data_IF_997520360918
#
_entry.id   IF_997520360918
#
_cell.length_a   1.000
_cell.length_b   1.000
_cell.length_c   1.000
_cell.angle_alpha   90.00
_cell.angle_beta   90.00
_cell.angle_gamma   90.00
#
_symmetry.space_group_name_H-M   'P 1'
#
loop_
_entity.id
_entity.type
_entity.pdbx_description
1 polymer ?
#
# COMPACT_ATOMS: atom_id res chain seq x y z
N UNK A 1 -0.86 -58.84 -38.84
CA UNK A 1 -1.11 -58.40 -37.69
C UNK A 1 0.79 -58.03 -37.57
N UNK A 2 0.68 -56.70 -37.58
CA UNK A 2 2.00 -55.71 -37.38
C UNK A 2 1.87 -54.94 -38.24
N UNK A 3 2.25 -53.52 -37.91
CA UNK A 3 2.14 -53.01 -36.38
C UNK A 3 1.78 -51.41 -36.59
N UNK A 4 0.80 -51.21 -36.01
CA UNK A 4 0.12 -49.60 -36.20
C UNK A 4 1.41 -48.89 -34.79
N UNK A 5 1.98 -49.70 -34.04
CA UNK A 5 2.81 -49.45 -33.07
C UNK A 5 3.91 -48.74 -33.64
N UNK A 6 4.71 -49.28 -34.96
CA UNK A 6 5.62 -49.16 -35.25
C UNK A 6 5.51 -47.33 -35.68
N UNK A 7 4.25 -46.82 -36.47
CA UNK A 7 3.64 -45.18 -36.64
C UNK A 7 3.64 -44.54 -35.36
N UNK A 8 2.94 -44.76 -34.74
CA UNK A 8 3.10 -44.07 -33.17
C UNK A 8 4.49 -43.80 -32.91
N UNK A 9 5.38 -44.98 -32.65
CA UNK A 9 6.70 -44.37 -32.02
C UNK A 9 7.57 -43.79 -32.88
N UNK A 10 7.48 -43.75 -34.14
CA UNK A 10 8.04 -42.75 -35.12
C UNK A 10 7.88 -41.19 -35.55
N UNK A 11 6.46 -40.97 -34.61
CA UNK A 11 5.71 -40.01 -34.52
C UNK A 11 6.51 -39.49 -32.99
N UNK A 12 6.58 -40.10 -32.13
CA UNK A 12 6.50 -39.69 -30.84
C UNK A 12 8.80 -39.41 -30.85
N UNK A 13 9.19 -40.06 -31.39
CA UNK A 13 10.96 -39.99 -31.66
C UNK A 13 11.23 -38.99 -32.61
N UNK A 14 10.52 -38.36 -33.58
CA UNK A 14 10.25 -36.77 -34.35
C UNK A 14 9.99 -36.11 -32.89
N UNK A 15 9.18 -36.37 -32.58
CA UNK A 15 8.87 -35.01 -31.75
C UNK A 15 9.36 -34.90 -31.03
N UNK A 16 10.54 -35.76 -29.91
CA UNK A 16 11.50 -35.36 -29.23
C UNK A 16 12.45 -35.56 -29.74
N UNK A 17 12.58 -35.57 -30.80
CA UNK A 17 14.23 -34.99 -31.51
C UNK A 17 14.05 -33.80 -32.00
N UNK A 18 13.14 -32.98 -32.51
CA UNK A 18 12.55 -31.88 -32.57
C UNK A 18 12.69 -30.70 -31.36
N UNK A 19 12.11 -31.24 -29.83
CA UNK A 19 12.73 -30.27 -28.89
C UNK A 19 14.21 -30.28 -28.09
N UNK A 20 15.01 -31.49 -29.04
CA UNK A 20 16.18 -31.11 -28.52
C UNK A 20 17.05 -30.31 -29.09
N UNK A 21 16.45 -30.05 -30.25
CA UNK A 21 17.10 -28.76 -31.51
C UNK A 21 16.71 -27.45 -30.87
N UNK A 22 16.02 -27.25 -30.28
CA UNK A 22 15.36 -25.55 -29.97
C UNK A 22 16.23 -25.30 -28.59
N UNK A 23 17.54 -25.80 -28.28
CA UNK A 23 17.75 -25.25 -27.10
C UNK A 23 19.47 -25.11 -27.14
N UNK A 24 19.78 -24.67 -28.03
CA UNK A 24 21.19 -24.54 -28.67
C UNK A 24 21.01 -23.02 -29.63
N UNK A 25 21.16 -21.78 -28.68
CA UNK A 25 21.86 -20.78 -29.69
C UNK A 25 21.68 -19.04 -28.57
N UNK A 26 22.48 -19.31 -27.89
CA UNK A 26 22.78 -17.53 -27.02
C UNK A 26 24.19 -17.78 -27.42
N UNK A 27 25.18 -17.33 -27.77
CA UNK A 27 25.98 -16.49 -28.24
C UNK A 27 26.86 -16.29 -26.92
N UNK A 28 28.12 -16.67 -26.69
CA UNK A 28 29.06 -16.09 -25.83
C UNK A 28 29.91 -14.75 -26.04
N UNK A 29 29.94 -13.76 -25.14
CA UNK A 29 31.11 -12.79 -26.14
C UNK A 29 32.61 -13.26 -24.82
N UNK A 30 33.45 -13.51 -25.74
CA UNK A 30 35.03 -13.05 -25.50
C UNK A 30 35.51 -12.13 -24.94
N UNK A 31 36.53 -12.04 -24.60
CA UNK A 31 37.33 -11.72 -22.89
C UNK A 31 37.53 -10.41 -23.61
N UNK A 32 38.79 -9.37 -22.85
CA UNK A 32 39.72 -8.65 -22.79
C UNK A 32 39.34 -7.09 -23.26
N UNK A 33 39.57 -6.02 -22.49
CA UNK A 33 40.96 -5.30 -22.60
C UNK A 33 41.60 -4.33 -21.00
N UNK A 34 42.61 -3.85 -21.08
CA UNK A 34 42.86 -3.55 -19.84
C UNK A 34 42.92 -2.07 -19.32
N UNK A 35 43.39 -1.84 -17.93
CA UNK A 35 43.90 -0.72 -17.51
C UNK A 35 43.65 0.39 -17.74
N UNK A 36 43.20 1.38 -16.82
CA UNK A 36 44.05 2.57 -15.55
C UNK A 36 43.83 3.25 -15.03
N UNK A 37 43.66 2.94 -13.57
CA UNK A 37 43.76 3.87 -12.35
C UNK A 37 44.69 5.12 -12.64
N UNK A 38 43.44 5.97 -12.27
CA UNK A 38 44.33 7.75 -12.02
C UNK A 38 42.80 8.48 -11.19
N UNK A 39 43.38 9.00 -10.31
CA UNK A 39 42.96 9.74 -9.13
C UNK A 39 42.34 11.20 -9.39
N UNK A 40 41.52 11.71 -9.46
CA UNK A 40 41.31 13.05 -9.26
C UNK A 40 39.62 12.88 -8.69
N UNK A 41 39.81 13.33 -7.28
CA UNK A 41 38.35 13.81 -6.21
C UNK A 41 37.83 15.72 -7.59
N UNK A 42 37.17 16.16 -7.81
CA UNK A 42 36.70 17.50 -7.85
C UNK A 42 35.25 17.04 -7.94
N UNK A 43 34.39 17.39 -7.00
CA UNK A 43 33.54 18.05 -6.76
C UNK A 43 32.75 19.05 -7.51
N UNK A 44 31.79 18.94 -8.11
CA UNK A 44 30.47 20.36 -8.68
C UNK A 44 29.73 19.51 -9.28
N UNK A 45 28.61 19.28 -9.12
CA UNK A 45 26.96 19.13 -9.23
C UNK A 45 27.16 19.04 -11.26
N UNK A 46 26.03 18.46 -11.40
CA UNK A 46 25.65 18.23 -12.67
C UNK A 46 23.68 17.39 -12.30
N UNK A 47 22.93 18.46 -12.33
CA UNK A 47 21.67 18.44 -12.55
C UNK A 47 21.20 17.45 -13.68
N UNK A 48 20.96 15.77 -13.21
CA UNK A 48 20.64 15.34 -14.34
C UNK A 48 19.01 15.32 -14.47
N UNK A 49 18.90 15.69 -15.72
CA UNK A 49 17.64 16.24 -16.03
C UNK A 49 16.64 14.30 -16.15
N UNK A 50 15.64 14.83 -15.71
CA UNK A 50 14.27 13.42 -15.50
C UNK A 50 14.02 12.82 -16.63
N UNK A 51 14.48 11.48 -16.11
CA UNK A 51 14.51 10.09 -17.77
C UNK A 51 12.92 9.90 -17.69
N UNK A 52 12.83 10.18 -18.79
CA UNK A 52 10.68 9.58 -19.07
C UNK A 52 10.93 8.77 -19.01
N UNK A 53 10.27 8.65 -17.87
CA UNK A 53 9.76 6.68 -17.66
C UNK A 53 7.72 7.18 -18.41
N UNK A 54 7.59 6.13 -19.77
CA UNK A 54 6.58 5.71 -20.21
C UNK A 54 5.92 4.63 -18.81
N UNK A 55 5.47 5.10 -18.30
CA UNK A 55 4.02 4.62 -17.57
C UNK A 55 3.22 5.07 -16.95
N UNK A 56 2.07 4.58 -16.08
CA UNK A 56 1.22 5.65 -15.70
C UNK A 56 1.68 6.84 -14.75
N UNK A 57 1.41 7.69 -14.93
CA UNK A 57 1.60 8.90 -14.22
C UNK A 57 2.47 8.63 -12.99
N UNK A 58 3.20 8.11 -12.61
CA UNK A 58 3.97 8.05 -11.92
C UNK A 58 4.93 9.11 -11.53
N UNK A 59 4.60 9.96 -10.32
CA UNK A 59 5.55 11.04 -10.14
C UNK A 59 6.29 10.62 -8.73
N UNK A 60 8.08 10.37 -9.13
CA UNK A 60 8.35 10.33 -7.97
C UNK A 60 9.09 11.84 -7.15
N UNK A 61 8.71 11.99 -5.67
CA UNK A 61 9.19 12.82 -5.02
C UNK A 61 9.78 12.82 -3.95
N UNK A 62 10.69 13.52 -3.63
CA UNK A 62 11.54 13.49 -2.53
C UNK A 62 10.46 13.88 -1.22
N UNK A 63 9.98 13.13 -0.35
CA UNK A 63 9.51 13.84 1.26
C UNK A 63 10.44 13.71 2.22
N UNK A 64 10.00 14.70 2.36
CA UNK A 64 10.90 15.18 4.22
C UNK A 64 9.42 15.53 4.81
N UNK A 65 9.39 14.54 5.91
CA UNK A 65 8.62 14.07 7.23
C UNK A 65 9.29 15.25 8.61
N UNK A 66 8.76 16.18 8.57
CA UNK A 66 9.12 16.69 10.07
C UNK A 66 8.70 16.37 11.04
N UNK A 67 9.20 15.92 12.64
CA UNK A 67 9.25 15.56 13.33
C UNK A 67 8.13 16.12 13.80
N UNK A 68 8.27 17.83 14.01
CA UNK A 68 7.35 18.27 14.98
C UNK A 68 5.99 18.43 14.41
N UNK A 69 5.46 17.61 12.87
CA UNK A 69 4.04 17.78 12.99
C UNK A 69 4.04 15.66 13.21
N UNK A 70 4.78 15.60 13.47
CA UNK A 70 4.08 13.59 13.77
C UNK A 70 4.33 13.43 15.38
N UNK A 71 4.10 14.74 16.26
CA UNK A 71 3.05 14.50 17.96
C UNK A 71 1.98 14.03 17.98
N UNK A 72 1.47 12.64 18.36
CA UNK A 72 0.27 12.22 18.49
C UNK A 72 -0.51 13.57 19.23
N UNK A 73 -1.56 13.63 18.68
CA UNK A 73 -2.66 14.64 19.39
C UNK A 73 -2.84 13.85 20.65
N UNK A 74 -2.13 14.69 21.53
CA UNK A 74 -2.73 14.91 23.04
C UNK A 74 -3.97 15.13 23.61
N UNK A 75 -5.29 13.86 23.06
CA UNK A 75 -6.38 14.29 23.58
C UNK A 75 -6.55 15.03 24.77
N UNK A 76 -7.00 16.71 24.91
CA UNK A 76 -6.85 17.30 26.32
C UNK A 76 -7.76 16.50 27.03
N UNK A 77 -8.86 16.11 26.47
CA UNK A 77 -9.79 15.76 27.84
C UNK A 77 -10.61 14.53 26.78
N UNK A 78 -11.07 13.49 27.38
CA UNK A 78 -11.69 12.61 26.71
C UNK A 78 -13.03 13.03 26.80
N UNK A 79 -13.74 13.25 25.21
CA UNK A 79 -14.95 13.91 24.94
C UNK A 79 -15.87 12.18 24.38
N UNK A 80 -14.76 11.67 24.25
CA UNK A 80 -16.10 10.08 23.68
C UNK A 80 -17.05 9.18 24.67
N UNK A 81 -16.68 9.56 26.27
CA UNK A 81 -17.45 9.62 26.98
C UNK A 81 -18.43 10.51 27.81
N UNK A 82 -18.35 11.40 27.30
CA UNK A 82 -19.37 12.25 27.68
C UNK A 82 -20.05 12.96 26.29
N UNK A 83 -19.43 12.71 25.20
CA UNK A 83 -21.08 12.94 24.10
C UNK A 83 -22.28 11.50 24.39
N UNK A 84 -23.12 11.96 23.85
CA UNK A 84 -24.45 11.88 23.64
C UNK A 84 -24.37 10.17 22.49
N UNK A 85 -23.43 10.22 21.84
CA UNK A 85 -23.24 9.54 21.04
C UNK A 85 -21.50 8.87 21.10
N UNK A 86 -22.03 8.18 22.25
CA UNK A 86 -20.23 7.34 23.24
C UNK A 86 -19.53 6.51 21.78
N UNK A 87 -18.22 6.61 21.99
CA UNK A 87 -17.42 5.86 21.05
C UNK A 87 -16.45 4.91 22.00
N UNK A 88 -15.95 3.92 21.31
CA UNK A 88 -14.16 3.93 21.35
C UNK A 88 -13.38 3.70 20.57
N UNK A 89 -12.09 3.49 20.40
CA UNK A 89 -10.99 3.57 19.58
C UNK A 89 -11.16 1.73 19.75
N UNK A 90 -10.56 1.88 18.32
CA UNK A 90 -9.78 0.59 17.71
C UNK A 90 -8.55 1.10 16.77
N UNK A 91 -7.59 0.75 17.54
CA UNK A 91 -6.09 0.98 17.37
C UNK A 91 -5.34 0.22 16.48
N UNK A 92 -4.98 0.12 14.97
CA UNK A 92 -4.61 -0.53 14.69
C UNK A 92 -2.95 -0.17 14.42
N UNK A 93 -1.96 -0.99 14.29
CA UNK A 93 -0.67 -0.59 14.22
C UNK A 93 -0.26 -1.86 12.48
N UNK A 94 0.57 -0.85 11.51
CA UNK A 94 1.28 -1.63 10.56
C UNK A 94 2.66 -0.77 10.44
N UNK A 95 3.80 -1.86 10.33
CA UNK A 95 5.25 -1.15 10.05
C UNK A 95 5.48 -0.89 9.15
N UNK A 96 4.40 -0.87 7.73
CA UNK A 96 4.31 -0.54 6.29
C UNK A 96 3.96 0.58 5.55
N UNK A 97 3.32 1.02 6.91
CA UNK A 97 2.29 2.12 6.84
C UNK A 97 2.55 3.42 7.45
N UNK A 98 3.20 4.59 7.22
CA UNK A 98 2.71 5.71 7.92
C UNK A 98 1.73 6.64 7.69
N UNK A 99 1.21 7.25 9.11
CA UNK A 99 1.72 7.02 9.87
C UNK A 99 1.16 5.01 10.46
N UNK A 100 2.17 4.64 11.20
CA UNK A 100 2.25 3.42 11.88
C UNK A 100 1.00 2.70 12.47
N UNK A 101 0.69 3.80 13.74
CA UNK A 101 -0.81 3.48 14.47
C UNK A 101 -1.74 4.78 13.60
N UNK A 102 -3.17 4.08 13.36
CA UNK A 102 -4.28 4.64 13.41
C UNK A 102 -5.04 4.45 14.50
N UNK A 103 -5.57 5.07 14.68
CA UNK A 103 -7.23 4.60 15.41
C UNK A 103 -8.18 5.00 14.54
N UNK A 104 -9.51 4.19 14.84
CA UNK A 104 -10.38 4.75 14.41
C UNK A 104 -11.31 4.67 15.63
N UNK A 105 -12.74 4.78 15.63
CA UNK A 105 -13.70 4.59 16.35
C UNK A 105 -14.82 3.97 15.93
N UNK A 106 -15.32 3.23 17.27
CA UNK A 106 -16.84 2.39 16.89
C UNK A 106 -17.82 3.02 18.12
N UNK A 107 -18.94 3.00 17.45
CA UNK A 107 -20.29 3.87 18.17
C UNK A 107 -20.33 2.24 19.14
N UNK A 108 -20.42 2.85 20.59
CA UNK A 108 -20.88 2.13 21.70
C UNK A 108 -22.03 1.69 22.10
N UNK A 109 -23.02 2.56 21.02
CA UNK A 109 -24.63 2.25 21.27
C UNK A 109 -25.01 2.27 19.75
N UNK A 110 -26.28 1.69 19.49
CA UNK A 110 -27.08 1.99 18.55
C UNK A 110 -27.99 3.47 18.22
N UNK A 111 -28.61 3.67 19.40
CA UNK A 111 -29.16 4.81 19.76
C UNK A 111 -28.01 5.94 20.49
N UNK A 112 -28.73 7.22 21.07
CA UNK A 112 -27.99 8.02 21.86
C UNK A 112 -28.92 7.93 23.06
N UNK A 113 -27.74 8.79 23.76
CA UNK A 113 -27.79 8.75 25.60
C UNK A 113 -28.68 10.05 25.65
N UNK A 114 -29.91 10.04 25.95
CA UNK A 114 -30.81 11.06 26.85
C UNK A 114 -30.44 11.98 27.90
N UNK A 115 -30.77 12.95 28.34
CA UNK A 115 -30.59 13.61 29.96
C UNK A 115 -31.26 12.60 31.05
N UNK A 116 -31.10 11.35 30.81
CA UNK A 116 -31.30 10.74 31.58
C UNK A 116 -30.37 9.71 31.95
N UNK A 117 -29.15 10.19 30.99
CA UNK A 117 -28.28 8.81 30.51
C UNK A 117 -29.12 7.49 29.96
N UNK A 118 -30.03 7.21 29.37
CA UNK A 118 -30.25 6.16 28.85
C UNK A 118 -30.52 6.25 27.58
N UNK A 119 -30.24 5.16 26.43
CA UNK A 119 -30.20 5.04 26.04
C UNK A 119 -31.72 4.89 24.82
N UNK A 120 -31.70 6.10 24.17
CA UNK A 120 -32.86 6.70 22.59
C UNK A 120 -32.71 5.71 21.53
N UNK A 121 -33.92 5.02 21.23
CA UNK A 121 -33.61 4.14 19.92
C UNK A 121 -34.47 4.52 19.16
N UNK A 122 -34.96 5.79 19.23
CA UNK A 122 -35.65 7.42 18.28
C UNK A 122 -34.46 7.82 17.07
N UNK A 123 -33.14 7.64 18.01
CA UNK A 123 -32.16 8.37 17.30
C UNK A 123 -30.92 7.38 16.80
N UNK A 124 -30.52 7.40 16.17
CA UNK A 124 -29.45 6.39 16.05
C UNK A 124 -27.87 7.27 16.14
N UNK A 125 -26.93 6.77 16.77
CA UNK A 125 -25.63 6.88 16.69
C UNK A 125 -24.85 6.69 15.70
N UNK A 126 -23.84 7.19 14.81
CA UNK A 126 -23.49 7.11 13.50
C UNK A 126 -22.06 7.83 13.37
N UNK A 127 -20.98 6.85 13.05
CA UNK A 127 -19.60 6.97 12.71
C UNK A 127 -19.71 8.48 11.66
N UNK A 128 -19.15 9.43 11.95
CA UNK A 128 -18.72 10.45 11.28
C UNK A 128 -16.95 10.21 10.78
N UNK A 129 -17.11 10.27 9.36
CA UNK A 129 -15.78 9.31 8.42
C UNK A 129 -15.20 10.83 8.12
N UNK A 130 -13.74 10.24 7.91
CA UNK A 130 -12.92 11.36 7.58
C UNK A 130 -11.69 10.52 5.95
N UNK A 131 -11.26 11.02 5.49
CA UNK A 131 -10.50 10.42 4.56
C UNK A 131 -8.81 11.01 4.92
N UNK A 132 -8.19 11.01 5.14
CA UNK A 132 -6.39 10.84 5.63
C UNK A 132 -6.17 10.12 4.22
N UNK A 133 -4.74 10.73 4.35
CA UNK A 133 -3.57 10.26 3.41
C UNK A 133 -2.55 9.30 4.26
N UNK A 134 -2.10 8.23 3.61
CA UNK A 134 -1.05 7.55 4.20
C UNK A 134 -0.08 6.73 3.44
N UNK A 135 1.50 6.58 3.54
CA UNK A 135 2.28 6.46 2.78
C UNK A 135 1.70 5.03 3.49
N UNK A 136 2.46 3.98 1.88
CA UNK A 136 2.64 2.54 2.57
C UNK A 136 3.43 2.03 1.22
N UNK A 137 4.61 1.10 2.11
CA UNK A 137 5.62 1.10 1.82
C UNK A 137 5.50 -0.55 1.22
N UNK A 138 6.10 -0.39 -0.25
CA UNK A 138 6.16 -1.37 -1.19
C UNK A 138 7.54 -1.41 -1.70
N UNK A 139 7.94 -2.82 -1.75
CA UNK A 139 9.28 -3.54 -2.16
C UNK A 139 9.57 -3.57 -3.72
N UNK A 140 10.33 -2.48 -4.40
CA UNK A 140 10.58 -2.91 -5.07
C UNK A 140 11.70 -3.68 -5.94
N UNK A 141 12.31 -3.94 -7.38
CA UNK A 141 12.83 -4.60 -7.64
C UNK A 141 14.53 -4.60 -7.14
N UNK A 142 15.09 -5.43 -6.48
CA UNK A 142 16.29 -5.44 -5.47
C UNK A 142 16.43 -4.92 -4.48
N UNK A 143 16.12 -5.08 -3.12
CA UNK A 143 15.73 -4.59 -1.88
C UNK A 143 15.25 -2.99 -1.54
N UNK A 144 15.49 -2.47 -2.93
CA UNK A 144 14.93 -0.88 -2.83
C UNK A 144 13.43 -0.81 -2.49
N UNK A 145 12.97 0.19 -1.06
CA UNK A 145 11.56 0.27 -0.73
C UNK A 145 11.34 1.56 -1.02
N UNK A 146 10.07 1.87 -1.85
CA UNK A 146 9.53 3.12 -1.86
C UNK A 146 8.12 2.98 -1.53
N UNK A 147 7.82 4.49 -1.12
CA UNK A 147 6.40 4.82 -0.22
C UNK A 147 5.20 5.25 -1.59
N UNK A 148 4.17 4.77 -1.76
CA UNK A 148 3.21 4.76 -2.35
C UNK A 148 2.19 5.81 -1.19
N UNK A 149 1.73 6.34 -2.26
CA UNK A 149 0.17 7.30 -1.68
C UNK A 149 -0.58 6.97 -1.95
N UNK A 150 -1.83 6.80 -0.48
CA UNK A 150 -3.31 6.16 -0.67
C UNK A 150 -4.28 7.01 0.26
N UNK A 151 -5.06 6.78 -0.19
CA UNK A 151 -6.35 7.59 0.63
C UNK A 151 -6.81 6.42 1.46
N UNK A 152 -7.39 6.53 2.79
CA UNK A 152 -7.73 5.57 3.82
C UNK A 152 -9.15 6.35 4.35
N UNK A 153 -9.86 5.50 4.37
CA UNK A 153 -11.03 6.20 5.50
C UNK A 153 -11.22 5.97 6.37
N UNK A 154 -11.24 6.83 7.58
CA UNK A 154 -11.49 6.24 8.66
C UNK A 154 -12.64 6.76 9.58
N UNK A 155 -13.12 5.88 10.74
CA UNK A 155 -14.00 7.05 11.71
C UNK A 155 -13.41 8.14 12.54
N UNK A 156 -13.71 8.91 12.58
CA UNK A 156 -13.14 9.90 13.46
C UNK A 156 -14.20 10.31 14.88
N UNK A 157 -15.26 9.68 15.04
CA UNK A 157 -16.30 10.14 16.37
C UNK A 157 -17.46 9.48 15.44
N UNK A 158 -18.06 9.94 17.04
CA UNK A 158 -19.45 9.36 16.62
C UNK A 158 -20.73 10.49 17.04
N UNK A 159 -21.56 10.61 15.97
CA UNK A 159 -22.69 11.87 16.53
C UNK A 159 -23.74 11.15 16.40
N UNK A 160 -24.98 11.66 16.68
CA UNK A 160 -26.14 11.22 17.31
C UNK A 160 -27.34 12.21 16.07
N UNK A 161 -27.94 11.60 14.85
CA UNK A 161 -28.93 12.06 13.86
C UNK A 161 -30.26 11.32 13.90
N UNK A 162 -31.46 12.19 13.68
CA UNK A 162 -32.56 11.64 13.54
C UNK A 162 -32.61 10.43 12.37
N UNK A 163 -33.64 9.89 12.48
CA UNK A 163 -33.87 8.10 11.34
C UNK A 163 -34.16 8.94 10.20
N UNK A 164 -33.62 8.36 8.89
CA UNK A 164 -34.29 9.14 7.81
C UNK A 164 -35.52 9.84 7.57
N UNK A 165 -36.03 11.18 7.41
CA UNK A 165 -37.02 11.63 6.95
C UNK A 165 -37.49 10.80 5.45
N UNK A 166 -38.47 9.97 5.64
CA UNK A 166 -38.81 9.47 3.72
C UNK A 166 -39.54 11.17 3.89
N UNK A 167 -39.44 11.57 2.56
CA UNK A 167 -39.68 12.78 1.80
C UNK A 167 -40.61 12.06 1.00
#
# INVERSE_FOLDING_TARGET
MVSTLSFQSLTVLCMKGMLVMMMGAEVAPRAHSEKTESHTRTTLQTHKKPTESTGPDTVILSLHLDPNYLVPFHSIRPIWNHSISPWTYNTTYDDRRFPPIISEVRCSLKGCLNIKGKEDRNLKSKPIFYQILVLRMVMGSGKKCHYRLESKVISVGCTCVRPTIEQ
#
